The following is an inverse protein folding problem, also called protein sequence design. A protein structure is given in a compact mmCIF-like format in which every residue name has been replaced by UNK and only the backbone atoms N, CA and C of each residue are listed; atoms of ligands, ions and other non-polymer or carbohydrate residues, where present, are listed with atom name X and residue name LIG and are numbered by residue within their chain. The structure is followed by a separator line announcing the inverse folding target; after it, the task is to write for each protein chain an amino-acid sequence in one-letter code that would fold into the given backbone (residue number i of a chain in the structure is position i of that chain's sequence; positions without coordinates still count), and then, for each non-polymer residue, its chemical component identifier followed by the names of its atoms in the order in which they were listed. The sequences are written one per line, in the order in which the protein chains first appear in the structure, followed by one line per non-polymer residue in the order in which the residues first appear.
data_IF_590215296057
#
_entry.id   IF_590215296057
#
_cell.length_a   1.000
_cell.length_b   1.000
_cell.length_c   1.000
_cell.angle_alpha   90.00
_cell.angle_beta   90.00
_cell.angle_gamma   90.00
#
_symmetry.space_group_name_H-M   'P 1'
#
loop_
_entity.id
_entity.type
_entity.pdbx_description
1 polymer ?
#
# COMPACT_ATOMS: atom_id res chain seq x y z
N UNK A 1 -8.56 5.22 -4.85
CA UNK A 1 -8.74 4.22 -3.70
C UNK A 1 -9.53 3.55 -4.22
N UNK A 2 -10.56 3.82 -4.70
CA UNK A 2 -12.04 3.05 -5.32
C UNK A 2 -11.72 2.01 -6.47
N UNK A 3 -11.16 2.24 -7.39
CA UNK A 3 -10.72 1.38 -8.84
C UNK A 3 -9.78 1.55 -9.30
N UNK A 4 -8.94 0.61 -8.97
CA UNK A 4 -7.35 0.77 -9.86
C UNK A 4 -7.36 0.02 -10.42
N UNK A 5 -8.50 -0.92 -10.62
CA UNK A 5 -8.54 -2.00 -11.98
C UNK A 5 -8.44 -1.13 -13.61
N UNK A 6 -7.10 -0.84 -13.67
CA UNK A 6 -7.29 -0.26 -14.91
C UNK A 6 -7.71 -0.98 -16.15
N UNK A 7 -7.33 -2.30 -15.97
CA UNK A 7 -7.84 -3.08 -17.15
C UNK A 7 -9.80 -3.35 -17.18
N UNK A 8 -9.82 -3.15 -15.58
CA UNK A 8 -11.73 -2.64 -15.73
C UNK A 8 -11.80 -1.19 -16.57
N UNK A 9 -11.14 -0.10 -16.44
CA UNK A 9 -12.03 0.99 -17.07
C UNK A 9 -11.96 1.31 -18.19
N UNK A 10 -10.29 0.46 -18.49
CA UNK A 10 -10.54 0.31 -20.56
C UNK A 10 -11.31 -0.51 -20.93
N UNK A 11 -11.98 -1.51 -20.79
CA UNK A 11 -13.14 -2.34 -21.50
C UNK A 11 -13.72 -1.81 -20.64
N UNK A 12 -14.69 -0.74 -19.13
CA UNK A 12 -16.13 -0.62 -18.93
C UNK A 12 -16.86 0.12 -20.22
N UNK A 13 -17.55 0.26 -20.07
CA UNK A 13 -18.67 0.80 -21.14
C UNK A 13 -18.70 2.58 -20.99
N UNK A 14 -18.73 3.37 -21.83
CA UNK A 14 -18.71 4.55 -21.12
C UNK A 14 -19.50 5.47 -19.91
N UNK A 15 -20.74 4.87 -19.78
CA UNK A 15 -21.43 5.44 -18.94
C UNK A 15 -21.02 4.67 -17.10
N UNK A 16 -20.20 3.61 -17.18
CA UNK A 16 -19.41 3.09 -15.85
C UNK A 16 -18.20 4.05 -15.34
N UNK A 17 -17.85 4.72 -16.51
CA UNK A 17 -16.47 5.83 -16.49
C UNK A 17 -17.14 6.53 -16.03
N UNK A 18 -17.98 7.50 -16.50
CA UNK A 18 -18.83 8.49 -16.45
C UNK A 18 -19.31 8.52 -14.76
N UNK A 19 -20.14 7.27 -14.37
CA UNK A 19 -20.67 7.17 -12.84
C UNK A 19 -19.29 7.36 -12.23
N UNK A 20 -18.62 6.54 -12.32
CA UNK A 20 -17.28 6.33 -11.21
C UNK A 20 -17.01 7.16 -11.47
N UNK A 21 -16.57 8.42 -12.44
CA UNK A 21 -15.70 9.93 -11.93
C UNK A 21 -16.92 10.75 -11.17
N UNK A 22 -18.07 11.32 -11.26
CA UNK A 22 -19.17 11.53 -10.06
C UNK A 22 -18.84 10.86 -9.07
N UNK A 23 -19.24 9.38 -8.85
CA UNK A 23 -18.79 8.71 -7.12
C UNK A 23 -17.67 9.22 -6.76
N UNK A 24 -15.94 9.49 -7.91
CA UNK A 24 -14.82 9.79 -7.08
C UNK A 24 -15.30 11.09 -6.38
N UNK A 25 -15.62 12.19 -7.06
CA UNK A 25 -15.96 13.74 -6.92
C UNK A 25 -16.60 13.67 -5.66
N UNK A 26 -17.95 12.77 -5.75
CA UNK A 26 -18.87 12.88 -4.20
C UNK A 26 -18.09 11.94 -3.19
N UNK A 27 -17.43 11.49 -3.05
CA UNK A 27 -16.73 10.76 -2.15
C UNK A 27 -15.75 11.64 -1.69
N UNK A 28 -14.89 12.28 -2.80
CA UNK A 28 -13.84 13.29 -2.56
C UNK A 28 -14.62 14.12 -1.26
N UNK A 29 -15.76 14.84 -2.22
CA UNK A 29 -16.69 15.63 -1.22
C UNK A 29 -17.12 15.59 0.53
N UNK A 30 -17.15 14.17 0.16
CA UNK A 30 -17.33 13.59 1.56
C UNK A 30 -16.38 13.44 2.94
N UNK A 31 -15.48 12.62 2.15
CA UNK A 31 -14.26 13.00 2.73
C UNK A 31 -13.12 14.28 3.45
N UNK A 32 -13.43 15.16 2.73
CA UNK A 32 -13.25 16.55 3.11
C UNK A 32 -14.31 16.89 4.21
N UNK A 33 -15.10 17.01 3.55
CA UNK A 33 -16.48 17.15 4.77
C UNK A 33 -16.04 16.32 5.87
N UNK A 34 -15.91 15.09 5.99
CA UNK A 34 -15.77 14.45 7.53
C UNK A 34 -14.87 15.01 8.26
N UNK A 35 -13.56 15.04 7.52
CA UNK A 35 -12.28 15.52 8.06
C UNK A 35 -12.76 16.68 8.48
N UNK A 36 -13.26 17.92 7.87
CA UNK A 36 -13.54 19.21 8.35
C UNK A 36 -14.05 19.07 9.64
N UNK A 37 -15.55 17.95 9.81
CA UNK A 37 -16.26 18.05 11.22
C UNK A 37 -15.57 16.93 12.24
N UNK A 38 -14.62 16.79 12.40
CA UNK A 38 -13.93 15.61 13.12
C UNK A 38 -13.22 16.47 14.47
N UNK A 39 -13.28 16.35 15.69
CA UNK A 39 -12.56 16.85 16.43
C UNK A 39 -10.94 16.64 16.53
N UNK A 40 -10.86 16.15 16.54
CA UNK A 40 -9.16 15.23 16.25
C UNK A 40 -8.97 14.54 15.12
N UNK A 41 -7.53 14.42 14.17
CA UNK A 41 -6.98 13.56 13.41
C UNK A 41 -5.73 12.90 13.99
N UNK A 42 -5.84 11.85 13.57
CA UNK A 42 -5.00 10.65 14.09
C UNK A 42 -4.45 10.55 13.13
N UNK A 43 -3.17 10.25 12.78
CA UNK A 43 -1.98 10.04 11.36
C UNK A 43 -1.55 8.89 11.45
N UNK A 44 -1.33 7.82 10.91
CA UNK A 44 -0.38 6.67 11.26
C UNK A 44 1.14 7.08 10.93
N UNK A 45 2.10 8.06 10.22
CA UNK A 45 2.92 8.45 10.17
C UNK A 45 3.16 9.90 9.55
N UNK A 46 4.16 10.46 9.59
CA UNK A 46 4.66 12.01 9.35
C UNK A 46 4.01 11.95 8.06
N UNK A 47 4.65 11.20 7.08
CA UNK A 47 4.57 11.19 6.08
C UNK A 47 3.11 11.34 5.48
N UNK A 48 2.13 10.70 5.97
CA UNK A 48 0.44 10.72 5.60
C UNK A 48 0.25 11.72 6.44
N UNK A 49 0.66 12.39 8.03
CA UNK A 49 0.45 13.94 8.48
C UNK A 49 0.94 15.09 7.17
N UNK A 50 1.95 14.83 6.55
CA UNK A 50 2.13 16.08 5.80
C UNK A 50 1.21 16.13 4.25
N UNK A 51 1.09 15.10 3.96
CA UNK A 51 -0.26 14.90 2.78
C UNK A 51 -1.43 14.84 3.34
N UNK A 52 -1.62 14.78 4.68
CA UNK A 52 -3.16 14.93 5.05
C UNK A 52 -3.56 16.43 5.09
N UNK A 53 -2.59 16.92 6.25
CA UNK A 53 -2.11 18.71 6.15
C UNK A 53 -2.85 19.55 4.80
N UNK A 54 -1.47 18.84 3.43
CA UNK A 54 -1.71 19.72 2.44
C UNK A 54 -3.44 19.67 1.72
N UNK A 55 -3.64 18.30 1.79
CA UNK A 55 -5.71 17.79 1.66
C UNK A 55 -6.49 18.89 1.82
N UNK A 56 -6.35 18.67 3.46
CA UNK A 56 -7.52 19.43 3.98
C UNK A 56 -7.37 20.12 5.01
N UNK A 57 -5.80 20.62 4.80
CA UNK A 57 -5.94 22.13 5.69
C UNK A 57 -6.02 22.39 7.17
N UNK A 58 -5.68 21.29 7.40
CA UNK A 58 -6.22 20.54 8.83
C UNK A 58 -4.65 20.07 9.79
N UNK A 59 -4.21 20.50 11.15
CA UNK A 59 -3.27 19.69 12.04
C UNK A 59 -3.90 18.44 12.49
N UNK A 60 -2.77 17.71 12.86
CA UNK A 60 -3.93 16.29 13.41
C UNK A 60 -2.50 15.93 14.63
N UNK A 61 -2.17 14.51 14.75
CA UNK A 61 -1.42 14.05 15.67
C UNK A 61 -1.19 12.61 15.03
N UNK A 62 0.75 12.65 15.42
CA UNK A 62 0.53 11.20 14.66
C UNK A 62 0.80 10.05 15.72
N UNK A 63 -0.03 9.15 15.91
CA UNK A 63 0.24 8.15 16.25
C UNK A 63 0.51 6.64 15.32
N UNK A 64 1.66 6.20 15.97
CA UNK A 64 2.39 4.95 15.02
C UNK A 64 1.89 3.82 15.56
N UNK A 65 1.20 3.09 14.00
CA UNK A 65 1.08 1.95 14.77
C UNK A 65 1.99 0.77 15.60
N UNK A 66 1.60 0.23 16.84
CA UNK A 66 2.62 -0.70 16.92
C UNK A 66 2.01 -2.21 16.30
N UNK A 67 3.19 -3.35 16.14
CA UNK A 67 3.08 -4.17 16.41
C UNK A 67 2.68 -5.42 17.33
N UNK A 68 1.75 -6.71 17.37
CA UNK A 68 1.69 -7.28 18.19
C UNK A 68 2.91 -8.18 18.61
N UNK A 69 3.50 -8.28 19.43
CA UNK A 69 4.55 -9.17 19.98
C UNK A 69 4.24 -10.02 20.55
N UNK A 70 3.03 -10.57 20.57
CA UNK A 70 2.54 -11.76 21.31
C UNK A 70 2.57 -13.25 20.20
N UNK A 71 3.52 -14.03 20.77
CA UNK A 71 3.33 -15.49 20.15
C UNK A 71 4.39 -15.75 18.56
N UNK A 72 5.56 -15.12 18.36
CA UNK A 72 6.44 -15.01 17.14
C UNK A 72 8.02 -15.68 18.21
N UNK A 73 8.28 -17.11 18.54
CA UNK A 73 8.89 -17.13 18.81
C UNK A 73 9.37 -18.01 17.62
N UNK A 74 9.75 -17.37 16.63
CA UNK A 74 9.91 -17.95 15.06
C UNK A 74 12.01 -17.67 15.08
N UNK A 75 12.00 -18.75 16.06
CA UNK A 75 13.78 -18.72 15.76
C UNK A 75 14.01 -19.80 13.89
N UNK A 76 13.71 -19.41 13.14
CA UNK A 76 13.59 -19.85 11.91
C UNK A 76 15.00 -19.45 11.84
N UNK A 77 16.07 -20.08 11.40
CA UNK A 77 17.61 -19.47 11.29
C UNK A 77 17.51 -19.42 9.25
N UNK A 78 18.13 -17.99 8.97
CA UNK A 78 17.92 -17.77 7.54
C UNK A 78 18.88 -19.11 7.05
N UNK A 79 19.70 -19.83 7.52
CA UNK A 79 20.54 -21.14 7.10
C UNK A 79 19.15 -22.27 6.21
N UNK A 80 18.31 -22.22 7.41
CA UNK A 80 16.73 -23.73 7.57
C UNK A 80 16.01 -22.94 6.38
N UNK A 81 15.53 -21.56 5.82
CA UNK A 81 14.95 -20.90 4.76
C UNK A 81 15.66 -21.51 3.55
N UNK A 82 16.98 -21.61 3.45
CA UNK A 82 17.59 -21.74 2.44
C UNK A 82 17.71 -22.81 1.66
N UNK A 83 18.29 -23.96 3.04
CA UNK A 83 18.10 -25.26 2.72
C UNK A 83 16.63 -25.65 2.49
N UNK A 84 15.63 -24.95 3.04
CA UNK A 84 13.97 -25.49 2.23
C UNK A 84 13.87 -25.00 1.10
N UNK A 85 14.66 -24.14 0.31
CA UNK A 85 14.19 -23.38 -0.75
C UNK A 85 15.42 -24.19 -2.02
N UNK A 86 16.71 -25.26 -1.51
CA UNK A 86 17.39 -25.58 -1.94
C UNK A 86 18.47 -24.64 -2.92
N UNK A 87 18.50 -23.24 -2.13
CA UNK A 87 19.51 -22.03 -2.18
C UNK A 87 20.59 -22.41 -1.59
N UNK A 88 22.09 -22.29 -2.54
CA UNK A 88 23.53 -21.99 -2.07
C UNK A 88 23.25 -21.55 -0.57
N UNK A 89 23.99 -21.76 -0.11
CA UNK A 89 24.30 -20.48 1.22
C UNK A 89 25.49 -19.35 0.93
N UNK A 90 26.00 -18.96 -0.12
CA UNK A 90 26.29 -17.71 -0.28
C UNK A 90 25.59 -16.85 -1.01
N UNK A 91 24.30 -17.38 -1.72
CA UNK A 91 23.52 -16.52 -2.29
C UNK A 91 22.82 -15.48 -1.45
N UNK A 92 22.69 -14.31 -1.83
CA UNK A 92 22.00 -13.48 -1.69
C UNK A 92 20.54 -13.79 -2.27
N UNK A 93 19.93 -13.28 -0.81
CA UNK A 93 18.64 -13.21 -1.31
C UNK A 93 17.58 -11.76 -1.06
N UNK A 94 17.22 -11.55 -1.58
CA UNK A 94 16.10 -10.73 -1.26
C UNK A 94 14.69 -11.35 -1.93
N UNK A 95 13.84 -10.61 -0.61
CA UNK A 95 12.48 -11.51 -0.61
C UNK A 95 11.43 -9.64 -0.17
N UNK A 96 10.29 -10.18 -0.85
CA UNK A 96 9.58 -8.99 -0.99
C UNK A 96 8.64 -9.93 -0.30
N UNK A 97 7.49 -9.10 1.05
CA UNK A 97 6.28 -9.52 1.56
C UNK A 97 5.39 -8.97 0.98
N UNK A 98 4.31 -9.35 0.56
CA UNK A 98 2.90 -7.80 0.51
C UNK A 98 2.02 -8.90 -0.76
N UNK A 99 0.59 -8.45 -0.78
CA UNK A 99 -0.33 -8.64 -1.89
C UNK A 99 0.30 -8.05 -2.65
N UNK A 100 -0.22 -9.36 -4.03
CA UNK A 100 0.47 -8.64 -5.60
C UNK A 100 -1.22 -7.51 -5.90
N UNK A 101 -0.63 -6.56 -5.66
CA UNK A 101 -0.92 -5.14 -5.72
C UNK A 101 -0.35 -3.78 -6.11
N UNK A 102 -0.99 -3.03 -6.86
CA UNK A 102 0.32 -2.45 -7.63
C UNK A 102 0.71 -1.20 -6.75
N UNK A 103 -0.42 -0.67 -5.49
CA UNK A 103 -0.23 0.01 -4.38
C UNK A 103 1.34 -0.60 -3.63
N UNK A 104 1.79 -2.01 -4.06
CA UNK A 104 2.66 -2.69 -3.51
C UNK A 104 4.08 -2.79 -4.14
N UNK A 105 4.05 -2.14 -5.32
CA UNK A 105 5.12 -2.08 -6.57
C UNK A 105 5.61 -3.72 -6.98
N UNK A 106 4.65 -4.21 -6.69
CA UNK A 106 5.14 -6.08 -7.33
C UNK A 106 5.07 -6.46 -8.63
N UNK A 107 4.35 -5.61 -9.57
CA UNK A 107 4.90 -5.83 -10.99
C UNK A 107 6.10 -4.92 -11.43
N UNK A 108 6.73 -4.14 -10.74
CA UNK A 108 7.60 -2.89 -11.09
C UNK A 108 9.32 -4.04 -10.38
N UNK A 109 8.83 -4.31 -9.48
CA UNK A 109 9.98 -5.56 -8.73
C UNK A 109 10.34 -6.38 -9.60
N UNK A 110 9.11 -7.14 -10.05
CA UNK A 110 9.52 -8.17 -11.28
C UNK A 110 9.91 -7.57 -12.96
N UNK A 111 9.89 -6.54 -12.98
CA UNK A 111 10.62 -5.60 -14.26
C UNK A 111 12.27 -5.22 -14.04
N UNK A 112 12.20 -4.74 -12.36
CA UNK A 112 13.89 -4.43 -11.93
C UNK A 112 14.47 -6.11 -11.91
N UNK A 113 13.96 -7.43 -11.58
CA UNK A 113 14.40 -8.70 -11.21
C UNK A 113 14.94 -8.97 -12.81
N UNK A 114 14.12 -9.05 -13.73
CA UNK A 114 13.97 -9.68 -15.33
C UNK A 114 15.35 -8.39 -15.83
N UNK A 115 15.27 -7.57 -15.55
CA UNK A 115 16.53 -6.27 -15.87
C UNK A 115 17.84 -6.95 -14.90
N UNK A 116 17.66 -7.64 -13.76
CA UNK A 116 19.06 -7.78 -13.04
C UNK A 116 19.78 -9.00 -13.40
N UNK A 117 18.39 -9.92 -13.98
CA UNK A 117 19.45 -11.63 -15.14
C UNK A 117 19.87 -11.24 -16.22
N UNK A 118 19.00 -10.35 -16.78
CA UNK A 118 19.48 -9.91 -18.17
C UNK A 118 20.55 -9.18 -18.55
#
# INVERSE_FOLDING_TARGET
RYFHDKEFYLKAPIIYKISSWFLRIIFKKLDIRSISMTDEIIYISKFIKERGKKIYNREGYVHYIGIETKNKKIKTDAFTLKQSLNISKDTHIIFTLGLSHQMKGAKELIIIFNKSIN
#
